data_IF_741115837545
#
_entry.id   IF_741115837545
#
_cell.length_a   1.000
_cell.length_b   1.000
_cell.length_c   1.000
_cell.angle_alpha   90.00
_cell.angle_beta   90.00
_cell.angle_gamma   90.00
#
_symmetry.space_group_name_H-M   'P 1'
#
loop_
_entity.id
_entity.type
_entity.pdbx_description
1 polymer ?
#
# COMPACT_ATOMS: atom_id res chain seq x y z
N UNK A 1 -15.72 -23.01 45.67
CA UNK A 1 -16.83 -22.56 45.22
C UNK A 1 -17.22 -21.22 44.86
N UNK A 2 -17.11 -20.68 44.01
CA UNK A 2 -17.38 -21.30 42.47
C UNK A 2 -16.95 -19.99 41.58
N UNK A 3 -16.07 -20.27 40.74
CA UNK A 3 -16.32 -19.58 38.57
C UNK A 3 -17.22 -18.50 38.69
N UNK A 4 -17.17 -17.49 38.03
CA UNK A 4 -16.84 -18.24 36.08
C UNK A 4 -16.32 -16.58 35.98
N UNK A 5 -15.17 -16.63 35.03
CA UNK A 5 -14.32 -15.84 34.28
C UNK A 5 -15.43 -15.21 32.84
N UNK A 6 -15.51 -13.97 32.64
CA UNK A 6 -15.68 -13.77 31.31
C UNK A 6 -14.56 -12.99 31.09
N UNK A 7 -13.93 -12.95 30.07
CA UNK A 7 -12.78 -11.81 29.38
C UNK A 7 -14.02 -11.71 27.67
N UNK A 8 -13.70 -10.81 27.21
CA UNK A 8 -14.48 -10.71 26.13
C UNK A 8 -13.22 -10.17 25.22
N UNK A 9 -12.78 -11.17 24.21
CA UNK A 9 -11.57 -11.22 23.20
C UNK A 9 -12.53 -10.54 21.91
N UNK A 10 -12.39 -9.60 21.32
CA UNK A 10 -12.90 -9.08 20.07
C UNK A 10 -11.67 -9.63 18.93
N UNK A 11 -11.49 -11.11 18.11
CA UNK A 11 -10.72 -10.56 17.07
C UNK A 11 -11.67 -10.50 16.55
N UNK A 12 -10.86 -9.24 15.36
CA UNK A 12 -11.28 -9.10 14.05
C UNK A 12 -10.44 -9.48 13.02
N UNK A 13 -10.67 -10.82 12.62
CA UNK A 13 -10.57 -11.35 11.00
C UNK A 13 -10.97 -10.77 10.11
N UNK A 14 -10.40 -10.33 9.28
CA UNK A 14 -10.83 -10.10 8.17
C UNK A 14 -10.15 -11.17 7.20
N UNK A 15 -10.61 -12.80 6.55
CA UNK A 15 -10.07 -12.99 5.70
C UNK A 15 -11.35 -12.71 4.36
N UNK A 16 -10.87 -12.96 3.09
CA UNK A 16 -11.54 -12.78 1.92
C UNK A 16 -12.95 -13.38 1.64
N UNK A 17 -13.60 -13.23 1.03
CA UNK A 17 -14.64 -13.48 0.65
C UNK A 17 -14.35 -13.41 -0.72
N UNK A 18 -14.03 -14.64 -1.29
CA UNK A 18 -14.20 -14.97 -2.85
C UNK A 18 -15.96 -15.09 -2.95
N UNK A 19 -16.30 -14.74 -3.59
CA UNK A 19 -17.98 -14.67 -4.29
C UNK A 19 -17.48 -14.55 -5.91
N UNK A 20 -17.43 -15.71 -6.27
CA UNK A 20 -18.15 -15.68 -7.64
C UNK A 20 -19.14 -15.75 -8.64
N UNK A 21 -19.59 -15.05 -9.08
CA UNK A 21 -20.50 -14.78 -10.24
C UNK A 21 -20.25 -14.66 -11.41
N UNK A 22 -20.35 -16.07 -12.26
CA UNK A 22 -21.01 -16.18 -13.39
C UNK A 22 -21.37 -14.81 -14.51
N UNK A 23 -20.55 -15.01 -15.80
CA UNK A 23 -20.23 -14.38 -17.08
C UNK A 23 -21.52 -14.08 -17.83
N UNK A 24 -21.19 -12.84 -18.37
CA UNK A 24 -22.22 -12.34 -19.13
C UNK A 24 -21.48 -11.37 -20.19
N UNK A 25 -21.64 -11.50 -21.70
CA UNK A 25 -20.74 -10.85 -22.26
C UNK A 25 -21.17 -9.27 -22.90
N UNK A 26 -20.45 -8.61 -23.18
CA UNK A 26 -20.98 -6.79 -24.25
C UNK A 26 -20.45 -6.23 -23.43
N UNK A 27 -20.13 -4.95 -23.69
CA UNK A 27 -20.07 -4.38 -24.94
C UNK A 27 -18.77 -3.28 -25.09
N UNK A 28 -17.83 -3.61 -26.32
CA UNK A 28 -16.84 -2.23 -26.59
C UNK A 28 -17.53 -0.80 -26.42
N UNK A 29 -17.88 -0.30 -25.53
CA UNK A 29 -18.03 1.33 -26.30
C UNK A 29 -16.98 1.85 -26.50
N UNK A 30 -16.56 2.14 -28.31
CA UNK A 30 -16.06 3.14 -28.55
C UNK A 30 -16.41 4.76 -28.82
N UNK A 31 -16.61 5.57 -28.56
CA UNK A 31 -17.48 6.41 -28.31
C UNK A 31 -15.91 7.75 -29.47
N UNK A 32 -16.40 7.75 -30.47
CA UNK A 32 -15.87 8.36 -31.36
C UNK A 32 -17.34 9.63 -31.41
N UNK A 33 -16.84 10.55 -31.16
CA UNK A 33 -17.60 12.45 -31.86
C UNK A 33 -17.11 13.22 -32.27
N UNK A 34 -17.69 13.60 -33.28
CA UNK A 34 -17.17 14.81 -34.27
C UNK A 34 -17.97 15.72 -34.20
N UNK A 35 -17.17 17.09 -34.81
CA UNK A 35 -17.51 18.07 -34.62
C UNK A 35 -18.77 18.48 -35.13
N UNK A 36 -19.49 19.34 -34.06
CA UNK A 36 -20.56 20.00 -34.67
C UNK A 36 -20.93 21.39 -33.68
N UNK A 37 -21.02 22.96 -34.18
CA UNK A 37 -21.28 23.60 -33.87
C UNK A 37 -22.66 24.36 -32.84
N UNK A 38 -22.08 25.77 -32.51
CA UNK A 38 -23.36 25.95 -31.80
C UNK A 38 -24.90 26.31 -30.72
N UNK A 39 -25.28 26.00 -30.07
CA UNK A 39 -26.07 27.87 -30.17
C UNK A 39 -26.23 28.83 -28.68
N UNK A 40 -26.65 29.98 -29.30
CA UNK A 40 -26.69 30.92 -27.96
C UNK A 40 -28.44 31.22 -27.50
N UNK A 41 -27.93 31.89 -26.00
CA UNK A 41 -28.95 32.96 -24.99
C UNK A 41 -30.31 31.80 -24.22
N UNK A 42 -30.51 32.51 -22.90
CA UNK A 42 -30.75 32.65 -22.15
C UNK A 42 -30.76 32.72 -20.41
N UNK A 43 -30.43 33.61 -19.79
CA UNK A 43 -30.21 33.30 -18.20
C UNK A 43 -31.68 32.78 -17.65
N UNK A 44 -31.21 31.52 -16.88
CA UNK A 44 -32.01 31.49 -15.69
C UNK A 44 -31.64 30.57 -14.05
N UNK A 45 -31.89 31.72 -13.19
CA UNK A 45 -31.51 31.51 -11.69
C UNK A 45 -31.52 30.22 -11.35
N UNK A 46 -30.95 29.64 -11.06
CA UNK A 46 -30.95 28.42 -10.35
C UNK A 46 -29.90 28.17 -8.86
N UNK A 47 -30.69 28.32 -7.45
CA UNK A 47 -30.28 28.00 -6.51
C UNK A 47 -29.76 26.71 -6.12
N UNK A 48 -28.48 26.62 -5.15
CA UNK A 48 -28.40 25.43 -4.79
C UNK A 48 -27.90 24.22 -5.54
N UNK A 49 -26.59 24.04 -6.22
CA UNK A 49 -26.08 23.40 -6.70
C UNK A 49 -25.06 22.87 -5.98
N UNK A 50 -25.02 20.93 -5.39
CA UNK A 50 -24.40 20.14 -4.66
C UNK A 50 -23.92 20.04 -6.17
N UNK A 51 -23.16 20.98 -6.71
CA UNK A 51 -22.07 20.10 -8.00
C UNK A 51 -21.65 18.93 -7.98
N UNK A 52 -22.51 17.92 -8.69
CA UNK A 52 -21.83 16.44 -8.36
C UNK A 52 -20.51 16.48 -9.22
N UNK A 53 -19.67 16.33 -9.25
CA UNK A 53 -18.40 16.86 -10.19
C UNK A 53 -18.11 15.11 -10.57
N UNK A 54 -17.79 14.76 -11.60
CA UNK A 54 -17.86 13.59 -12.75
C UNK A 54 -16.63 13.91 -13.33
N UNK A 55 -15.22 13.33 -13.01
CA UNK A 55 -14.17 13.29 -13.73
C UNK A 55 -14.16 12.37 -14.89
N UNK A 56 -13.72 12.33 -16.07
CA UNK A 56 -13.56 11.45 -16.95
C UNK A 56 -12.43 10.81 -16.25
N UNK A 57 -12.49 9.36 -16.57
CA UNK A 57 -11.61 7.98 -15.96
C UNK A 57 -10.85 7.23 -17.00
N UNK A 58 -9.81 7.31 -17.42
CA UNK A 58 -8.97 6.16 -18.19
C UNK A 58 -8.93 5.23 -17.55
N UNK A 59 -8.51 3.68 -18.19
CA UNK A 59 -8.35 2.89 -17.47
C UNK A 59 -7.29 2.06 -18.92
N UNK A 60 -6.17 1.55 -18.37
CA UNK A 60 -5.43 0.32 -19.48
C UNK A 60 -4.63 -0.57 -18.45
N UNK A 61 -4.15 -1.52 -19.38
CA UNK A 61 -3.29 -2.48 -18.77
C UNK A 61 -1.92 -2.37 -18.86
N UNK A 62 -1.52 -1.70 -18.13
CA UNK A 62 0.31 -1.80 -17.58
C UNK A 62 0.91 -2.74 -17.42
N UNK A 63 1.88 -2.74 -17.93
CA UNK A 63 3.42 -3.86 -17.45
C UNK A 63 4.69 -3.81 -17.75
N UNK A 64 5.50 -4.00 -17.07
CA UNK A 64 6.68 -3.64 -16.13
C UNK A 64 6.93 -3.55 -14.61
N UNK A 65 7.42 -2.30 -14.13
CA UNK A 65 7.97 -2.85 -12.45
C UNK A 65 6.44 -2.93 -11.67
N UNK A 66 5.67 -2.43 -12.16
CA UNK A 66 4.03 -2.73 -11.71
C UNK A 66 3.59 -3.28 -12.85
N UNK A 67 2.26 -3.76 -12.82
CA UNK A 67 1.60 -4.84 -13.65
C UNK A 67 -0.28 -4.77 -13.21
N UNK A 68 -0.66 -4.66 -14.05
CA UNK A 68 -2.41 -4.66 -14.25
C UNK A 68 -3.42 -3.73 -14.07
N UNK A 69 -4.57 -3.97 -14.25
CA UNK A 69 -5.22 -2.80 -14.32
C UNK A 69 -5.32 -1.26 -14.04
N UNK A 70 -4.38 -0.30 -14.51
CA UNK A 70 -4.49 0.99 -14.22
C UNK A 70 -6.03 1.73 -14.61
N UNK A 71 -6.36 2.38 -13.31
CA UNK A 71 -7.89 3.62 -13.22
C UNK A 71 -7.22 4.88 -12.86
N UNK A 72 -6.93 5.98 -13.75
CA UNK A 72 -6.86 7.20 -12.94
C UNK A 72 -8.02 8.45 -13.74
N UNK A 73 -7.99 9.51 -13.78
CA UNK A 73 -8.88 10.54 -13.96
C UNK A 73 -7.73 10.65 -15.61
N UNK A 74 -8.58 10.98 -16.88
CA UNK A 74 -8.33 11.21 -17.73
C UNK A 74 -6.67 12.04 -18.20
N UNK A 75 -7.02 13.24 -17.30
CA UNK A 75 -6.34 14.42 -17.23
C UNK A 75 -4.80 14.30 -17.42
N UNK A 76 -4.52 13.20 -16.30
CA UNK A 76 -3.47 12.68 -15.92
C UNK A 76 -3.41 11.31 -15.44
N UNK A 77 -3.96 10.50 -16.69
CA UNK A 77 -3.47 8.95 -16.73
C UNK A 77 -2.10 8.96 -16.82
N UNK A 78 -1.66 9.49 -17.71
CA UNK A 78 0.00 9.63 -18.90
C UNK A 78 0.75 10.02 -17.49
N UNK A 79 0.46 10.55 -17.09
CA UNK A 79 1.99 11.18 -15.65
C UNK A 79 1.50 10.03 -14.88
N UNK A 80 -0.05 9.49 -14.75
CA UNK A 80 0.57 8.53 -13.24
C UNK A 80 0.83 7.31 -14.12
N UNK A 81 0.68 6.87 -15.12
CA UNK A 81 1.50 6.18 -16.19
C UNK A 81 2.97 5.86 -16.04
N UNK A 82 3.30 7.01 -16.27
CA UNK A 82 4.91 7.05 -16.20
C UNK A 82 5.24 6.95 -15.35
N UNK A 83 4.85 7.85 -14.10
CA UNK A 83 5.01 7.69 -12.84
C UNK A 83 5.59 5.99 -12.28
N UNK A 84 4.41 4.99 -12.38
CA UNK A 84 4.82 3.97 -12.08
C UNK A 84 5.38 3.35 -12.92
N UNK A 85 5.76 3.20 -14.36
CA UNK A 85 6.45 3.24 -15.01
C UNK A 85 8.49 3.59 -14.77
N UNK A 86 8.32 4.49 -14.14
CA UNK A 86 9.29 5.48 -14.01
C UNK A 86 9.53 5.22 -12.27
N UNK A 87 9.29 4.33 -12.18
CA UNK A 87 9.65 4.25 -10.33
C UNK A 87 10.40 2.65 -9.90
N UNK A 88 11.45 2.79 -9.73
CA UNK A 88 12.36 2.12 -9.22
C UNK A 88 11.84 1.10 -7.81
N UNK A 89 11.40 0.30 -7.95
CA UNK A 89 11.26 -0.71 -6.47
C UNK A 89 12.26 -1.69 -6.22
N UNK A 90 12.56 -1.57 -5.04
CA UNK A 90 13.10 -2.62 -4.50
C UNK A 90 12.73 -3.30 -3.22
N UNK A 91 12.44 -4.71 -3.21
CA UNK A 91 12.36 -5.64 -2.40
C UNK A 91 13.43 -5.96 -1.29
N UNK A 92 12.87 -5.43 0.15
CA UNK A 92 13.81 -5.27 1.50
C UNK A 92 13.06 -6.58 2.23
N UNK A 93 13.83 -7.92 2.53
CA UNK A 93 14.06 -8.50 3.76
C UNK A 93 14.62 -8.50 5.04
N UNK A 94 14.30 -8.28 5.98
CA UNK A 94 14.55 -8.67 7.08
C UNK A 94 14.43 -9.45 7.65
N UNK A 95 15.21 -10.33 7.98
CA UNK A 95 15.18 -11.41 9.01
C UNK A 95 15.59 -11.95 9.94
N UNK A 96 15.04 -12.22 11.28
CA UNK A 96 15.11 -12.37 12.77
C UNK A 96 15.28 -14.30 12.92
N UNK A 97 16.40 -14.60 12.86
CA UNK A 97 16.69 -16.14 13.84
C UNK A 97 16.94 -16.01 14.83
N UNK A 98 15.52 -16.52 15.89
CA UNK A 98 15.63 -16.73 16.85
C UNK A 98 15.79 -17.76 17.34
N UNK A 99 16.75 -18.12 18.78
CA UNK A 99 17.86 -19.70 18.85
C UNK A 99 17.50 -19.83 20.31
N UNK A 100 16.73 -20.71 20.91
CA UNK A 100 16.30 -20.82 22.27
C UNK A 100 16.30 -22.16 22.30
N UNK A 101 14.84 -22.90 22.97
CA UNK A 101 14.89 -24.43 23.01
C UNK A 101 13.98 -24.67 22.11
N UNK A 102 13.26 -23.71 21.02
CA UNK A 102 12.57 -23.91 19.58
C UNK A 102 13.43 -22.72 18.97
N UNK A 103 14.19 -23.25 18.06
CA UNK A 103 14.59 -22.48 17.10
C UNK A 103 13.35 -21.96 16.06
N UNK A 104 13.05 -20.72 15.77
CA UNK A 104 12.03 -19.77 15.06
C UNK A 104 12.89 -18.75 14.01
N UNK A 105 11.77 -18.33 13.21
CA UNK A 105 12.54 -17.30 12.03
C UNK A 105 11.66 -16.33 11.87
N UNK A 106 11.36 -15.16 11.62
CA UNK A 106 10.55 -14.22 10.93
C UNK A 106 11.46 -12.98 10.20
N UNK A 107 10.34 -13.23 8.88
CA UNK A 107 10.54 -11.92 8.02
C UNK A 107 9.94 -11.32 7.46
N UNK A 108 9.95 -10.12 7.73
CA UNK A 108 9.23 -8.95 7.60
C UNK A 108 9.89 -8.33 6.25
N UNK A 109 8.89 -7.95 5.15
CA UNK A 109 9.14 -7.33 4.08
C UNK A 109 8.76 -5.70 3.77
N UNK A 110 9.76 -5.05 3.29
CA UNK A 110 9.02 -3.92 2.60
C UNK A 110 9.66 -3.43 1.74
N UNK A 111 8.71 -2.69 0.74
CA UNK A 111 9.15 -1.80 -0.47
C UNK A 111 9.45 -0.46 -0.19
N UNK A 112 11.02 -0.16 -1.15
CA UNK A 112 11.51 0.92 -1.36
C UNK A 112 11.31 1.66 -2.51
N UNK A 113 10.52 2.21 -2.90
CA UNK A 113 10.22 3.34 -4.09
C UNK A 113 10.88 4.50 -4.29
N UNK A 114 11.17 4.16 -5.31
CA UNK A 114 11.77 5.33 -5.69
C UNK A 114 11.79 5.88 -7.27
N UNK A 115 10.74 7.09 -7.14
CA UNK A 115 9.85 7.47 -8.63
C UNK A 115 11.67 8.70 -9.01
N UNK A 116 11.44 8.73 -10.29
CA UNK A 116 12.04 8.86 -10.99
C UNK A 116 11.53 10.97 -11.12
N UNK A 117 10.71 11.12 -10.80
CA UNK A 117 10.19 12.22 -10.33
C UNK A 117 8.74 12.27 -9.52
N UNK A 118 7.94 13.23 -9.07
CA UNK A 118 6.74 13.49 -8.48
C UNK A 118 6.02 13.96 -9.40
N UNK A 119 4.78 14.06 -9.47
CA UNK A 119 3.71 14.55 -10.05
C UNK A 119 3.34 16.16 -9.09
N UNK A 120 2.92 17.29 -9.71
CA UNK A 120 2.49 18.08 -9.04
C UNK A 120 1.64 18.26 -8.56
N UNK A 121 0.42 18.04 -9.66
CA UNK A 121 -1.39 17.69 -9.11
C UNK A 121 -1.82 16.95 -8.87
N UNK A 122 -1.47 15.68 -8.59
CA UNK A 122 -1.64 14.59 -8.40
C UNK A 122 -1.12 13.58 -7.17
N UNK A 123 -1.95 12.90 -6.28
CA UNK A 123 -1.13 12.58 -5.22
C UNK A 123 -1.15 11.19 -5.35
N UNK A 124 -0.35 10.39 -5.33
CA UNK A 124 0.14 9.08 -5.99
C UNK A 124 0.42 8.49 -4.37
N UNK A 125 -0.76 7.32 -3.92
CA UNK A 125 0.02 6.36 -2.96
C UNK A 125 -0.71 5.19 -2.94
N UNK A 126 0.87 4.39 -2.51
CA UNK A 126 0.85 2.81 -2.59
C UNK A 126 0.96 2.30 -1.07
N UNK A 127 0.04 1.42 -0.85
CA UNK A 127 -0.47 1.02 0.35
C UNK A 127 -0.49 1.84 1.28
N UNK A 128 -1.45 2.64 1.29
CA UNK A 128 -1.40 3.87 1.83
C UNK A 128 -0.65 4.92 2.64
N UNK A 129 0.69 4.98 1.76
CA UNK A 129 1.54 5.96 1.86
C UNK A 129 1.99 7.00 0.60
N UNK A 130 1.56 8.80 0.77
CA UNK A 130 1.95 9.28 -0.63
C UNK A 130 3.03 9.17 -1.11
N UNK A 131 3.23 9.20 -2.18
CA UNK A 131 4.74 9.16 -2.96
C UNK A 131 5.25 10.66 -3.06
N UNK A 132 6.03 11.19 -1.73
CA UNK A 132 6.40 12.17 -1.95
C UNK A 132 8.35 12.37 -2.83
N UNK A 133 8.89 11.06 -3.10
CA UNK A 133 10.24 11.02 -3.31
C UNK A 133 10.28 9.45 -2.92
N UNK A 134 11.57 9.05 -2.13
CA UNK A 134 11.71 8.31 -1.64
C UNK A 134 10.80 7.54 -0.52
N UNK A 135 10.36 6.47 -0.96
CA UNK A 135 9.15 6.23 0.17
C UNK A 135 9.16 4.61 0.57
N UNK A 136 9.36 4.20 1.61
CA UNK A 136 9.13 3.30 1.51
C UNK A 136 7.91 2.61 2.58
N UNK A 137 7.14 1.72 1.75
CA UNK A 137 5.82 0.79 2.08
C UNK A 137 6.38 -0.45 2.47
N UNK A 138 4.80 -0.81 3.04
CA UNK A 138 4.28 -2.60 3.53
C UNK A 138 4.59 -3.50 2.08
N UNK A 139 5.17 -4.24 2.09
CA UNK A 139 4.94 -5.25 0.83
C UNK A 139 3.58 -5.82 1.07
N UNK A 140 3.00 -6.18 -0.20
CA UNK A 140 2.00 -6.65 -0.49
C UNK A 140 1.40 -7.47 -1.64
N UNK A 141 0.58 -8.25 -2.20
CA UNK A 141 0.52 -8.73 -3.25
C UNK A 141 -1.08 -9.23 -3.46
N UNK A 142 -1.81 -8.64 -3.90
CA UNK A 142 -1.55 -7.03 -4.84
C UNK A 142 -1.06 -5.93 -4.29
N UNK A 143 -0.40 -4.84 -4.44
CA UNK A 143 -0.50 -3.37 -3.97
C UNK A 143 -1.28 -2.35 -4.34
N UNK A 144 -2.48 -1.89 -3.20
CA UNK A 144 -3.07 -0.74 -3.30
C UNK A 144 -2.35 0.05 -4.02
N UNK A 145 -2.80 0.98 -4.90
CA UNK A 145 -2.59 2.13 -4.64
C UNK A 145 -3.78 3.06 -5.39
N UNK A 146 -3.55 4.45 -4.60
CA UNK A 146 -4.41 5.14 -4.96
C UNK A 146 -4.24 6.51 -5.42
N UNK A 147 -5.00 6.89 -6.04
CA UNK A 147 -4.49 8.43 -7.08
C UNK A 147 -5.96 9.15 -6.75
N UNK A 148 -5.28 10.16 -6.30
CA UNK A 148 -6.42 11.59 -6.04
C UNK A 148 -5.79 12.82 -6.26
N UNK A 149 -6.92 13.91 -6.85
CA UNK A 149 -6.63 14.92 -7.19
C UNK A 149 -7.71 16.08 -6.91
N UNK A 150 -7.42 16.94 -6.15
CA UNK A 150 -8.37 18.50 -5.44
C UNK A 150 -8.92 18.96 -7.07
N UNK A 151 -10.24 19.01 -7.39
CA UNK A 151 -10.87 19.60 -8.54
C UNK A 151 -11.97 20.52 -8.37
N UNK A 152 -11.88 21.87 -8.60
CA UNK A 152 -12.34 22.67 -7.63
C UNK A 152 -12.48 22.76 -6.34
N UNK A 153 -13.98 22.57 -6.04
CA UNK A 153 -13.81 22.05 -4.37
C UNK A 153 -13.94 20.66 -3.98
N UNK A 154 -14.09 19.83 -4.78
CA UNK A 154 -14.35 18.14 -4.51
C UNK A 154 -12.46 18.11 -4.50
N UNK A 155 -12.20 16.17 -4.42
CA UNK A 155 -11.22 15.74 -4.40
C UNK A 155 -12.18 14.02 -5.45
N UNK A 156 -11.09 14.02 -6.44
CA UNK A 156 -11.31 12.81 -7.16
C UNK A 156 -10.50 11.73 -6.59
N UNK A 157 -10.93 10.40 -6.44
CA UNK A 157 -10.16 9.64 -6.40
C UNK A 157 -10.28 8.09 -6.93
N UNK A 158 -9.39 7.18 -7.46
CA UNK A 158 -9.53 5.97 -7.95
C UNK A 158 -8.29 5.36 -7.10
N UNK A 159 -8.76 4.17 -7.11
CA UNK A 159 -8.01 3.26 -6.67
C UNK A 159 -7.51 1.49 -7.85
N UNK A 160 -6.53 1.39 -7.75
CA UNK A 160 -5.38 0.43 -8.24
C UNK A 160 -5.14 -0.51 -8.03
N UNK A 161 -5.15 -2.19 -7.82
CA UNK A 161 -4.91 -3.29 -7.29
C UNK A 161 -3.24 -3.82 -8.57
N UNK A 162 -2.27 -2.96 -8.30
CA UNK A 162 -1.19 -3.64 -8.77
C UNK A 162 -0.49 -4.74 -8.73
N UNK A 163 -0.22 -5.66 -9.26
CA UNK A 163 0.92 -6.94 -8.93
C UNK A 163 2.71 -5.84 -9.29
N UNK A 164 3.47 -5.80 -8.10
CA UNK A 164 4.66 -5.33 -8.40
C UNK A 164 5.68 -6.43 -8.20
N UNK A 165 6.89 -5.93 -9.63
CA UNK A 165 8.02 -7.00 -10.01
C UNK A 165 9.05 -5.74 -9.53
N UNK A 166 10.04 -5.86 -8.69
CA UNK A 166 11.09 -5.43 -7.89
C UNK A 166 12.04 -5.78 -8.72
N UNK A 167 12.85 -4.35 -8.89
CA UNK A 167 14.11 -4.75 -9.60
C UNK A 167 15.20 -5.24 -9.24
N UNK A 168 15.10 -5.49 -7.93
CA UNK A 168 16.20 -6.37 -7.05
C UNK A 168 15.45 -6.59 -5.27
N UNK A 169 15.89 -7.73 -4.78
CA UNK A 169 15.81 -8.37 -3.23
C UNK A 169 17.30 -8.03 -2.53
N UNK A 170 17.06 -7.77 -1.26
CA UNK A 170 18.18 -7.09 -0.73
C UNK A 170 17.34 -7.83 0.60
N UNK A 171 18.30 -8.90 1.04
CA UNK A 171 17.95 -9.63 1.87
C UNK A 171 18.99 -8.93 3.64
N UNK A 172 18.52 -8.96 4.96
CA UNK A 172 19.71 -8.72 5.87
C UNK A 172 19.07 -9.73 7.18
N UNK A 173 20.09 -10.60 7.79
CA UNK A 173 19.39 -11.58 9.10
C UNK A 173 20.53 -11.33 9.93
N UNK A 174 19.26 -11.02 10.90
CA UNK A 174 20.21 -10.90 12.12
C UNK A 174 20.03 -12.55 13.35
N UNK A 175 20.92 -13.20 14.02
CA UNK A 175 20.80 -13.92 14.96
C UNK A 175 20.88 -13.23 15.91
N UNK A 176 19.85 -13.92 16.88
CA UNK A 176 19.75 -13.73 18.48
C UNK A 176 19.09 -14.20 19.50
N UNK A 177 19.70 -14.68 20.77
CA UNK A 177 19.24 -15.56 21.79
C UNK A 177 17.57 -15.34 22.13
N UNK A 178 17.22 -16.28 22.65
CA UNK A 178 15.84 -15.72 23.53
C UNK A 178 16.18 -14.72 24.94
N UNK A 179 17.16 -15.49 25.55
CA UNK A 179 17.84 -14.74 26.46
C UNK A 179 18.06 -13.76 27.07
N UNK A 180 18.58 -13.11 25.21
CA UNK A 180 19.06 -11.80 25.08
C UNK A 180 17.76 -10.95 24.62
N UNK A 181 16.81 -11.45 24.10
CA UNK A 181 15.61 -10.95 23.95
C UNK A 181 14.54 -10.49 25.01
N UNK A 182 14.23 -11.61 26.15
CA UNK A 182 13.66 -11.69 27.52
C UNK A 182 14.40 -10.49 28.15
N UNK A 183 15.55 -9.77 27.95
CA UNK A 183 16.03 -8.74 29.27
C UNK A 183 16.19 -7.83 28.77
N UNK A 184 15.62 -7.64 27.52
CA UNK A 184 15.09 -5.75 26.93
C UNK A 184 13.66 -5.60 26.73
N UNK A 185 13.14 -4.46 26.85
CA UNK A 185 11.82 -4.01 26.27
C UNK A 185 12.21 -3.46 24.31
N UNK A 186 13.27 -3.21 24.06
CA UNK A 186 12.98 -3.23 22.61
C UNK A 186 14.82 -2.79 21.99
N UNK A 187 15.12 -3.59 20.90
CA UNK A 187 16.18 -3.45 20.44
C UNK A 187 16.46 -2.72 19.32
N UNK A 188 17.04 -2.69 18.33
CA UNK A 188 17.37 -2.43 16.83
C UNK A 188 18.81 -3.62 16.55
N UNK A 189 17.64 -4.66 15.57
CA UNK A 189 19.02 -5.49 15.16
C UNK A 189 19.34 -5.36 14.19
N UNK A 190 19.16 -4.77 13.16
CA UNK A 190 19.73 -4.36 11.73
C UNK A 190 19.60 -3.00 11.43
N UNK A 191 20.85 -2.28 10.75
CA UNK A 191 20.05 -1.40 9.90
C UNK A 191 21.01 -1.22 8.67
N UNK A 192 19.55 -1.05 8.05
CA UNK A 192 20.43 -0.96 6.29
C UNK A 192 19.71 0.85 5.81
N UNK A 193 20.83 1.69 5.98
CA UNK A 193 20.55 2.94 5.04
C UNK A 193 19.40 3.65 6.21
N UNK A 194 18.50 4.06 5.94
CA UNK A 194 17.40 4.77 6.49
C UNK A 194 16.03 4.14 7.21
N UNK A 195 16.44 2.40 6.82
CA UNK A 195 15.85 1.27 7.38
C UNK A 195 16.72 0.59 8.69
N UNK A 196 15.32 0.18 9.62
CA UNK A 196 15.84 -0.13 11.13
C UNK A 196 14.81 -1.18 11.22
N UNK A 197 15.75 -2.35 11.48
CA UNK A 197 14.84 -3.75 11.99
C UNK A 197 14.67 -3.81 13.74
N UNK A 198 13.41 -3.68 14.36
CA UNK A 198 13.87 -3.27 15.58
C UNK A 198 12.74 -4.40 16.38
N UNK A 199 12.98 -4.83 17.03
CA UNK A 199 12.23 -5.96 17.90
C UNK A 199 12.02 -5.39 19.24
N UNK A 200 10.46 -5.68 19.80
CA UNK A 200 10.10 -4.91 20.80
C UNK A 200 9.39 -6.77 21.61
N UNK A 201 9.89 -6.74 22.92
CA UNK A 201 9.27 -7.70 23.56
C UNK A 201 7.83 -7.81 24.51
N UNK A 202 7.04 -8.46 23.85
CA UNK A 202 5.84 -7.85 24.58
C UNK A 202 5.57 -8.84 26.03
N UNK A 203 6.17 -9.60 26.08
CA UNK A 203 6.05 -10.35 27.03
C UNK A 203 7.29 -11.82 27.10
N UNK A 204 7.61 -12.38 28.03
CA UNK A 204 8.71 -13.64 27.84
C UNK A 204 8.41 -14.03 26.25
N UNK A 205 8.76 -14.59 25.85
CA UNK A 205 9.05 -15.43 24.62
C UNK A 205 7.41 -15.07 23.79
N UNK A 206 7.25 -13.33 23.49
CA UNK A 206 5.90 -12.74 22.90
C UNK A 206 7.23 -11.96 21.74
N UNK A 207 7.17 -11.45 21.02
CA UNK A 207 8.09 -10.50 20.20
C UNK A 207 6.79 -9.70 18.54
N UNK A 208 7.33 -8.80 19.06
CA UNK A 208 6.96 -7.84 17.82
C UNK A 208 8.32 -7.09 17.07
N UNK A 209 8.27 -7.92 15.92
CA UNK A 209 9.34 -7.32 15.23
C UNK A 209 8.85 -6.14 14.19
N UNK A 210 9.58 -5.15 13.73
CA UNK A 210 9.15 -4.18 12.81
C UNK A 210 10.10 -3.33 11.99
N UNK A 211 10.20 -2.89 10.94
CA UNK A 211 11.06 -2.12 10.17
C UNK A 211 10.33 -0.23 10.34
N UNK A 212 11.24 0.08 11.10
CA UNK A 212 10.99 1.56 10.82
C UNK A 212 11.71 1.78 9.20
N UNK A 213 11.70 2.86 8.66
CA UNK A 213 12.08 3.61 7.77
C UNK A 213 11.84 5.46 8.23
N UNK A 214 12.73 5.69 7.96
CA UNK A 214 13.08 7.27 8.67
C UNK A 214 12.22 7.76 9.94
N UNK A 215 12.45 6.57 11.00
CA UNK A 215 12.12 6.36 12.34
C UNK A 215 10.50 6.14 12.25
N UNK A 216 9.72 6.60 11.04
CA UNK A 216 8.27 5.76 10.63
C UNK A 216 8.03 3.71 10.72
N UNK A 217 7.20 3.56 11.82
CA UNK A 217 6.96 2.15 11.19
C UNK A 217 6.11 2.02 9.79
N UNK A 218 6.62 1.18 9.28
CA UNK A 218 6.28 0.45 7.63
C UNK A 218 5.36 -0.58 7.88
N UNK A 219 6.36 -1.52 8.11
CA UNK A 219 5.95 -3.26 8.54
C UNK A 219 5.81 -3.92 9.34
N UNK A 220 5.68 -4.35 10.22
CA UNK A 220 5.89 -5.71 11.18
C UNK A 220 5.06 -6.86 11.46
N UNK A 221 5.63 -8.06 11.88
CA UNK A 221 5.35 -8.99 12.33
C UNK A 221 5.18 -9.66 13.97
N UNK A 222 4.73 -10.59 14.08
CA UNK A 222 4.44 -11.03 15.66
C UNK A 222 5.18 -12.56 15.55
N UNK A 223 6.18 -12.33 16.25
CA UNK A 223 6.52 -14.31 16.81
C UNK A 223 6.12 -14.52 18.08
N UNK A 224 5.81 -15.72 18.51
CA UNK A 224 5.04 -16.24 19.84
C UNK A 224 6.31 -17.75 19.53
N UNK A 225 6.99 -17.57 20.80
CA UNK A 225 7.68 -19.47 20.88
C UNK A 225 6.62 -19.68 22.37
N UNK A 226 6.50 -21.10 21.77
CA UNK A 226 5.67 -22.09 22.74
C UNK A 226 6.42 -23.25 23.55
#
# INVERSE_FOLDING_TARGET
MDKTNAIVLVLILLGALVSGCISTPGTTQTQTYGTGNAPTSSPGTQNGGSSSFTSAVGSAEINGTFSGWLTAPMAYFDEVERLLNSTNVTLYAFTAEVEGNMNASITVYVLKLVPAFVPRDVNVSINGREIKGATCVAYSDPLPVSISRKEGNGLVRTTAYLKVHPSGNVTFTAKVSVDELNNGTERTLLQAGEMKFVVRVIKPNDYVFTVLCNGTNVSSGGLTLG
#
